data_IF_177545563579
#
_entry.id   IF_177545563579
#
_cell.length_a   1.000
_cell.length_b   1.000
_cell.length_c   1.000
_cell.angle_alpha   90.00
_cell.angle_beta   90.00
_cell.angle_gamma   90.00
#
_symmetry.space_group_name_H-M   'P 1'
#
loop_
_entity.id
_entity.type
_entity.pdbx_description
1 polymer ?
#
# COMPACT_ATOMS: atom_id res chain seq x y z
N UNK A 1 -48.54 -12.33 16.83
CA UNK A 1 -47.49 -12.71 17.57
C UNK A 1 -47.37 -14.36 17.44
N UNK A 2 -46.29 -14.20 16.77
CA UNK A 2 -46.22 -15.71 16.30
C UNK A 2 -47.19 -16.15 14.93
N UNK A 3 -47.21 -16.76 13.54
CA UNK A 3 -45.98 -17.83 13.56
C UNK A 3 -46.53 -18.33 11.95
N UNK A 4 -45.66 -18.32 10.71
CA UNK A 4 -45.96 -19.49 9.75
C UNK A 4 -46.33 -19.34 8.68
N UNK A 5 -45.90 -19.21 7.29
CA UNK A 5 -45.58 -20.12 6.64
C UNK A 5 -47.00 -20.83 5.44
N UNK A 6 -47.00 -20.41 4.13
CA UNK A 6 -48.26 -20.54 3.15
C UNK A 6 -46.90 -21.40 1.95
N UNK A 7 -47.16 -22.63 1.71
CA UNK A 7 -46.50 -23.39 0.87
C UNK A 7 -47.40 -23.06 -0.68
N UNK A 8 -46.84 -22.87 -1.73
CA UNK A 8 -47.17 -23.04 -2.66
C UNK A 8 -46.28 -23.77 -3.78
N UNK A 9 -46.47 -25.13 -3.91
CA UNK A 9 -45.64 -25.91 -4.80
C UNK A 9 -46.19 -25.73 -6.17
N UNK A 10 -45.57 -25.52 -7.17
CA UNK A 10 -45.54 -26.73 -8.51
C UNK A 10 -45.12 -26.84 -9.73
N UNK A 11 -44.15 -27.38 -10.73
CA UNK A 11 -44.64 -29.38 -10.60
C UNK A 11 -43.70 -30.16 -11.00
N UNK A 12 -43.90 -31.27 -10.84
CA UNK A 12 -43.12 -32.56 -11.49
C UNK A 12 -42.98 -32.29 -13.16
N UNK A 13 -41.95 -32.20 -14.07
CA UNK A 13 -41.46 -32.58 -14.75
C UNK A 13 -40.85 -34.07 -14.65
N UNK A 14 -41.50 -34.89 -15.60
CA UNK A 14 -41.09 -36.56 -15.77
C UNK A 14 -40.02 -36.28 -16.50
N UNK A 15 -39.51 -37.94 -16.43
CA UNK A 15 -37.93 -38.02 -16.68
C UNK A 15 -38.30 -39.28 -17.41
N UNK A 16 -38.45 -38.72 -19.53
CA UNK A 16 -37.96 -39.15 -20.56
C UNK A 16 -38.11 -39.12 -21.48
N UNK A 17 -36.36 -38.52 -22.12
CA UNK A 17 -35.74 -38.12 -23.50
C UNK A 17 -34.48 -37.94 -23.75
N UNK A 18 -33.87 -39.18 -23.51
CA UNK A 18 -32.61 -39.29 -23.75
C UNK A 18 -31.86 -38.94 -25.47
N UNK A 19 -30.76 -38.23 -25.90
CA UNK A 19 -30.28 -38.33 -26.53
C UNK A 19 -30.12 -37.05 -27.27
N UNK A 20 -29.22 -36.41 -27.87
CA UNK A 20 -27.93 -36.36 -27.75
C UNK A 20 -27.09 -35.05 -27.82
N UNK A 21 -25.80 -35.11 -26.98
CA UNK A 21 -25.03 -33.90 -27.57
C UNK A 21 -24.00 -34.53 -26.67
N UNK A 22 -22.85 -35.03 -27.72
CA UNK A 22 -21.48 -35.00 -27.64
C UNK A 22 -20.82 -34.61 -26.00
N UNK A 23 -20.29 -35.52 -25.66
CA UNK A 23 -19.56 -34.87 -24.30
C UNK A 23 -18.15 -35.87 -24.44
N UNK A 24 -17.54 -35.63 -25.72
CA UNK A 24 -15.97 -36.17 -25.71
C UNK A 24 -15.29 -35.06 -25.62
N UNK A 25 -15.04 -34.39 -24.33
CA UNK A 25 -13.74 -33.55 -23.82
C UNK A 25 -14.59 -33.13 -22.60
N UNK A 26 -15.15 -33.65 -21.53
CA UNK A 26 -15.07 -32.97 -20.34
C UNK A 26 -14.27 -33.88 -19.46
N UNK A 27 -12.70 -32.85 -19.23
CA UNK A 27 -12.03 -33.16 -18.17
C UNK A 27 -13.01 -33.43 -16.54
N UNK A 28 -12.55 -35.04 -16.21
CA UNK A 28 -13.01 -34.66 -15.14
C UNK A 28 -12.29 -33.92 -13.95
N UNK A 29 -13.42 -32.88 -13.11
CA UNK A 29 -12.77 -31.85 -12.10
C UNK A 29 -12.07 -32.75 -11.26
N UNK A 30 -11.86 -34.11 -10.97
CA UNK A 30 -10.94 -34.94 -10.18
C UNK A 30 -9.32 -35.04 -10.69
N UNK A 31 -9.00 -34.76 -11.35
CA UNK A 31 -7.61 -34.45 -11.90
C UNK A 31 -7.08 -33.42 -11.81
N UNK A 32 -7.18 -32.38 -11.39
CA UNK A 32 -6.26 -31.65 -10.32
C UNK A 32 -6.00 -31.95 -9.42
N UNK A 33 -4.94 -32.59 -9.00
CA UNK A 33 -4.17 -32.96 -7.64
C UNK A 33 -4.79 -32.16 -6.50
N UNK A 34 -5.31 -32.50 -5.34
CA UNK A 34 -5.24 -32.23 -4.03
C UNK A 34 -3.92 -30.72 -3.63
N UNK A 35 -5.12 -29.70 -4.15
CA UNK A 35 -3.99 -28.24 -3.80
C UNK A 35 -3.37 -28.56 -2.15
N UNK A 36 -1.93 -28.87 -1.86
CA UNK A 36 -1.58 -29.39 -0.25
C UNK A 36 -1.65 -28.32 0.00
N UNK A 37 -2.55 -27.13 0.28
CA UNK A 37 -2.92 -26.15 0.60
C UNK A 37 -2.26 -26.16 2.75
N UNK A 38 -1.63 -26.66 3.30
CA UNK A 38 -1.12 -26.81 4.20
C UNK A 38 0.13 -26.00 4.19
N UNK A 39 0.27 -25.04 4.37
CA UNK A 39 1.52 -24.45 4.89
C UNK A 39 1.95 -24.98 6.22
N UNK A 40 3.26 -25.29 6.74
CA UNK A 40 3.73 -25.43 7.75
C UNK A 40 4.32 -24.28 8.57
N UNK A 41 3.80 -24.15 9.54
CA UNK A 41 4.17 -22.99 10.52
C UNK A 41 5.00 -22.60 10.31
N UNK A 42 6.27 -23.52 10.84
CA UNK A 42 7.32 -22.95 10.97
C UNK A 42 7.98 -22.80 9.40
N UNK A 43 7.13 -23.01 8.62
CA UNK A 43 8.11 -22.41 7.21
C UNK A 43 7.29 -21.12 7.13
N UNK A 44 6.05 -20.73 7.48
CA UNK A 44 5.60 -20.09 7.45
C UNK A 44 6.49 -18.65 8.53
N UNK A 45 6.81 -19.11 9.76
CA UNK A 45 7.29 -18.19 10.63
C UNK A 45 8.72 -18.29 9.87
N UNK A 46 9.49 -18.93 9.29
CA UNK A 46 10.55 -18.65 8.72
C UNK A 46 10.86 -17.87 7.64
N UNK A 47 9.81 -17.67 7.18
CA UNK A 47 9.84 -16.50 6.18
C UNK A 47 9.44 -15.34 6.23
N UNK A 48 8.42 -15.02 7.29
CA UNK A 48 8.38 -13.87 7.87
C UNK A 48 9.26 -13.37 8.73
N UNK A 49 9.82 -13.77 9.28
CA UNK A 49 11.49 -13.86 10.10
C UNK A 49 12.44 -13.00 9.15
N UNK A 50 12.44 -13.92 7.73
CA UNK A 50 13.22 -13.46 6.95
C UNK A 50 13.24 -12.26 6.33
N UNK A 51 12.00 -12.04 5.97
CA UNK A 51 10.95 -11.13 5.45
C UNK A 51 11.28 -9.34 6.21
N UNK A 52 10.66 -9.79 7.89
CA UNK A 52 11.18 -8.75 8.17
C UNK A 52 12.50 -8.32 8.81
N UNK A 53 13.04 -9.04 9.30
CA UNK A 53 14.99 -8.83 8.92
C UNK A 53 15.33 -8.13 8.26
N UNK A 54 14.96 -8.64 6.82
CA UNK A 54 15.21 -7.70 5.76
C UNK A 54 14.92 -6.16 5.76
N UNK A 55 13.53 -5.98 5.76
CA UNK A 55 13.13 -4.94 6.35
C UNK A 55 13.77 -4.16 7.80
N UNK A 56 14.30 -4.40 8.18
CA UNK A 56 15.12 -3.46 9.53
C UNK A 56 16.07 -3.39 9.32
N UNK A 57 17.07 -4.00 8.08
CA UNK A 57 17.94 -3.58 7.28
C UNK A 57 17.65 -2.18 6.36
N UNK A 58 16.42 -2.43 6.02
CA UNK A 58 16.10 -1.51 4.80
C UNK A 58 15.92 -0.33 5.58
N UNK A 59 15.06 -0.75 6.64
CA UNK A 59 14.81 0.51 7.72
C UNK A 59 16.17 1.25 8.06
N UNK A 60 17.07 0.22 8.71
CA UNK A 60 18.56 1.10 8.85
C UNK A 60 18.68 1.86 7.69
N UNK A 61 19.11 1.55 7.18
CA UNK A 61 19.47 2.32 5.59
C UNK A 61 18.54 3.32 5.09
N UNK A 62 17.74 3.18 5.20
CA UNK A 62 16.77 4.54 4.80
C UNK A 62 17.39 5.48 6.00
N UNK A 63 16.71 5.43 7.32
CA UNK A 63 17.45 6.21 8.25
C UNK A 63 18.67 7.09 8.16
N UNK A 64 19.66 5.91 7.67
CA UNK A 64 21.04 6.73 7.49
C UNK A 64 21.18 7.40 6.26
N UNK A 65 20.52 7.66 5.45
CA UNK A 65 20.43 7.80 4.09
C UNK A 65 19.55 9.02 3.56
N UNK A 66 18.40 8.89 3.96
CA UNK A 66 17.27 9.81 3.31
C UNK A 66 16.79 11.14 4.31
N UNK A 67 17.45 10.52 5.63
CA UNK A 67 17.05 12.03 6.60
C UNK A 67 17.96 13.56 6.64
N UNK A 68 19.31 13.27 5.79
CA UNK A 68 20.16 13.79 6.08
C UNK A 68 20.57 14.33 7.75
N UNK A 69 21.00 13.32 8.22
CA UNK A 69 21.40 13.08 9.21
C UNK A 69 22.65 13.91 9.49
N UNK A 70 22.78 14.09 10.33
CA UNK A 70 24.70 14.51 10.93
C UNK A 70 25.26 13.13 11.15
N UNK A 71 26.86 13.00 10.70
CA UNK A 71 27.56 12.37 10.86
C UNK A 71 27.45 11.22 12.17
N UNK A 72 27.45 12.29 13.07
CA UNK A 72 27.44 11.65 14.63
C UNK A 72 26.03 11.15 14.71
N UNK A 73 24.41 11.84 14.37
CA UNK A 73 23.73 10.61 14.45
C UNK A 73 23.51 9.62 13.89
N UNK A 74 24.06 9.76 12.56
CA UNK A 74 24.25 8.15 12.17
C UNK A 74 24.85 7.39 12.56
N UNK A 75 26.15 7.83 13.22
CA UNK A 75 26.76 6.87 14.28
C UNK A 75 25.59 6.00 15.26
N UNK A 76 25.15 6.90 15.74
CA UNK A 76 23.78 6.92 16.82
C UNK A 76 22.95 5.26 16.51
N UNK A 77 22.76 5.71 15.13
CA UNK A 77 21.50 4.77 14.28
C UNK A 77 22.25 3.74 14.16
N UNK A 78 23.71 3.26 13.54
CA UNK A 78 23.90 2.15 13.82
C UNK A 78 24.20 1.58 14.69
N UNK A 79 24.25 1.95 16.12
CA UNK A 79 24.55 1.65 17.28
C UNK A 79 23.26 1.13 17.85
N UNK A 80 22.35 2.59 17.37
CA UNK A 80 20.54 1.61 17.82
C UNK A 80 20.41 0.44 17.32
N UNK A 81 20.73 0.10 15.90
CA UNK A 81 20.51 -0.92 14.99
C UNK A 81 21.24 -1.75 14.80
N UNK A 82 22.09 -2.31 16.34
CA UNK A 82 22.78 -3.37 16.08
C UNK A 82 21.89 -4.41 16.90
N UNK A 83 22.19 -5.40 16.74
CA UNK A 83 21.32 -7.03 17.17
C UNK A 83 20.24 -6.94 17.68
N UNK A 84 19.23 -5.93 16.12
CA UNK A 84 17.85 -5.68 15.89
C UNK A 84 16.91 -6.81 15.61
N UNK A 85 17.69 -7.55 14.70
CA UNK A 85 17.40 -8.95 13.34
C UNK A 85 17.43 -9.62 14.75
N UNK A 86 17.83 -10.34 15.48
CA UNK A 86 18.10 -10.71 16.82
C UNK A 86 16.83 -10.87 17.84
N UNK A 87 17.36 -9.45 17.82
CA UNK A 87 16.08 -9.03 19.12
C UNK A 87 14.43 -9.59 18.69
N UNK A 88 14.25 -8.89 17.50
CA UNK A 88 13.22 -9.02 16.42
C UNK A 88 12.53 -10.62 16.40
N UNK A 89 13.80 -11.77 16.30
CA UNK A 89 13.39 -13.01 16.12
C UNK A 89 13.47 -13.87 16.99
N UNK A 90 14.01 -13.46 18.39
CA UNK A 90 13.71 -14.03 19.52
C UNK A 90 12.66 -13.39 20.31
N UNK A 91 12.02 -12.24 20.05
CA UNK A 91 10.72 -12.05 19.97
C UNK A 91 9.76 -12.92 19.75
N UNK A 92 9.51 -12.91 18.26
CA UNK A 92 8.96 -13.67 17.41
C UNK A 92 8.90 -15.49 17.70
N UNK A 93 9.88 -15.92 18.00
CA UNK A 93 10.28 -17.34 18.63
C UNK A 93 9.48 -17.53 19.56
N UNK A 94 9.99 -16.63 21.26
CA UNK A 94 9.69 -16.46 22.41
C UNK A 94 7.71 -16.78 22.50
N UNK A 95 6.76 -15.48 21.43
CA UNK A 95 5.76 -15.42 21.29
C UNK A 95 5.51 -16.41 20.64
N UNK A 96 5.80 -17.46 19.84
CA UNK A 96 5.05 -18.20 18.82
C UNK A 96 5.35 -19.43 19.49
N UNK A 97 6.14 -19.81 20.74
CA UNK A 97 6.44 -20.89 21.77
C UNK A 97 5.20 -21.04 22.71
N UNK A 98 5.05 -19.70 23.18
CA UNK A 98 4.00 -19.39 23.87
C UNK A 98 2.40 -19.51 23.40
N UNK A 99 1.97 -18.87 21.75
CA UNK A 99 0.67 -19.23 21.07
C UNK A 99 0.37 -21.11 21.07
N UNK A 100 1.80 -21.94 20.78
CA UNK A 100 1.29 -22.60 20.17
C UNK A 100 1.44 -24.18 20.99
N UNK A 101 1.82 -24.05 22.18
CA UNK A 101 2.16 -24.84 23.74
C UNK A 101 2.91 -25.74 23.02
N UNK A 102 3.62 -25.74 21.72
CA UNK A 102 4.20 -26.85 21.06
C UNK A 102 3.59 -28.08 20.16
N UNK A 103 2.67 -27.13 19.80
CA UNK A 103 1.80 -28.22 18.71
C UNK A 103 2.13 -27.68 17.31
N UNK A 104 2.44 -28.64 16.36
CA UNK A 104 2.14 -28.49 15.07
C UNK A 104 0.96 -28.19 14.81
N UNK A 105 0.71 -26.95 13.99
CA UNK A 105 -0.56 -27.03 13.41
C UNK A 105 -0.72 -26.34 12.33
N UNK A 106 -1.32 -26.77 10.96
CA UNK A 106 -1.68 -26.47 9.71
C UNK A 106 -2.56 -24.92 10.25
N UNK A 107 -1.66 -23.78 9.10
CA UNK A 107 -2.38 -22.58 9.37
C UNK A 107 -3.30 -22.65 7.94
N UNK A 108 -4.67 -21.38 8.47
CA UNK A 108 -5.42 -20.69 7.10
C UNK A 108 -4.72 -19.72 7.19
N UNK A 109 -5.24 -18.82 5.97
CA UNK A 109 -4.88 -17.68 5.43
C UNK A 109 -5.59 -16.76 6.57
N UNK A 110 -6.89 -16.71 7.13
CA UNK A 110 -6.74 -16.23 8.18
C UNK A 110 -5.87 -15.96 9.22
N UNK A 111 -5.66 -17.04 10.26
CA UNK A 111 -4.39 -17.04 10.92
C UNK A 111 -3.39 -16.28 10.80
N UNK A 112 -2.65 -16.80 8.99
CA UNK A 112 -1.33 -15.99 8.62
C UNK A 112 -1.32 -14.37 8.42
N UNK A 113 -2.59 -13.93 8.11
CA UNK A 113 -2.78 -12.77 8.32
C UNK A 113 -2.88 -11.74 9.55
N UNK A 114 -3.29 -12.56 10.58
CA UNK A 114 -3.53 -11.87 11.94
C UNK A 114 -2.00 -12.06 12.23
N UNK A 115 -1.67 -12.91 12.61
CA UNK A 115 -0.44 -13.59 12.72
C UNK A 115 0.56 -12.31 12.37
N UNK A 116 0.72 -11.64 10.73
CA UNK A 116 1.40 -11.05 10.27
C UNK A 116 1.10 -9.66 10.75
N UNK A 117 0.39 -9.27 11.17
CA UNK A 117 -0.25 -8.06 11.95
C UNK A 117 0.73 -7.85 13.31
N UNK A 118 0.84 -8.84 14.22
CA UNK A 118 0.99 -9.58 15.57
C UNK A 118 2.50 -9.03 15.03
N UNK A 119 2.88 -9.61 13.88
CA UNK A 119 4.61 -9.46 13.79
C UNK A 119 4.79 -7.96 13.10
N UNK A 120 3.81 -7.60 12.46
CA UNK A 120 3.72 -5.95 12.24
C UNK A 120 3.78 -5.07 13.77
N UNK A 121 2.87 -5.24 14.40
CA UNK A 121 2.93 -4.49 15.87
C UNK A 121 4.28 -4.33 16.62
N UNK A 122 5.08 -6.12 16.54
CA UNK A 122 6.17 -6.19 17.58
C UNK A 122 7.14 -5.14 16.43
N UNK A 123 7.78 -5.41 15.11
CA UNK A 123 8.75 -4.83 14.46
C UNK A 123 8.29 -3.10 14.51
N UNK A 124 6.95 -2.38 14.64
CA UNK A 124 6.51 -1.35 15.41
C UNK A 124 7.29 -1.07 16.63
N UNK A 125 7.22 -1.82 17.10
CA UNK A 125 7.75 -1.37 19.02
C UNK A 125 9.45 -2.24 19.29
N UNK A 126 9.70 -3.05 18.20
CA UNK A 126 11.45 -3.08 18.72
C UNK A 126 11.99 -1.93 17.57
N UNK A 127 11.48 -1.26 16.28
CA UNK A 127 11.70 0.12 15.89
C UNK A 127 11.73 1.61 16.50
N UNK A 128 10.54 1.78 17.44
CA UNK A 128 10.46 2.50 18.23
C UNK A 128 11.90 2.14 19.54
N UNK A 129 12.00 1.54 20.42
CA UNK A 129 12.70 0.90 21.26
C UNK A 129 14.13 1.43 20.98
N UNK A 130 14.62 0.81 19.88
CA UNK A 130 15.72 0.88 19.09
C UNK A 130 15.79 2.64 19.53
N UNK A 131 15.08 3.47 18.34
CA UNK A 131 15.25 4.42 17.87
C UNK A 131 14.79 5.77 18.85
N UNK A 132 14.56 5.36 19.96
CA UNK A 132 14.15 5.65 21.04
C UNK A 132 14.73 6.86 21.83
N UNK A 133 16.54 6.43 21.89
CA UNK A 133 17.60 7.19 22.79
C UNK A 133 18.53 7.80 21.61
N UNK A 134 18.08 7.79 20.17
CA UNK A 134 18.90 8.93 19.22
C UNK A 134 18.34 9.84 19.70
N UNK A 135 20.00 10.83 19.88
CA UNK A 135 19.57 12.21 19.86
C UNK A 135 20.03 12.83 18.61
N UNK A 136 20.12 14.42 18.53
CA UNK A 136 20.40 15.29 17.60
C UNK A 136 19.81 15.67 16.80
N UNK A 137 20.26 15.77 15.17
CA UNK A 137 18.88 16.40 14.48
C UNK A 137 17.84 15.62 14.14
N UNK A 138 18.02 14.30 14.71
CA UNK A 138 16.07 13.55 15.12
C UNK A 138 15.87 14.18 15.77
N UNK A 139 16.05 15.10 16.58
CA UNK A 139 14.84 15.58 17.71
C UNK A 139 14.51 17.03 17.02
N UNK A 140 14.93 17.15 15.89
CA UNK A 140 14.63 18.83 15.47
C UNK A 140 13.30 18.76 15.02
N UNK A 141 12.61 20.01 15.21
CA UNK A 141 11.07 20.32 14.66
C UNK A 141 11.21 19.63 13.14
N UNK A 142 10.08 19.57 13.06
CA UNK A 142 9.73 19.02 11.45
C UNK A 142 9.09 20.58 10.85
N UNK A 143 8.80 20.83 9.63
CA UNK A 143 7.82 22.04 9.61
C UNK A 143 6.57 21.17 8.98
N UNK A 144 6.20 19.54 9.33
CA UNK A 144 5.25 19.13 9.51
C UNK A 144 4.07 19.07 10.56
N UNK A 145 3.23 18.26 10.14
CA UNK A 145 2.05 18.00 10.71
C UNK A 145 2.70 17.22 12.47
N UNK A 146 3.78 17.02 12.31
CA UNK A 146 4.11 16.31 13.25
C UNK A 146 5.85 16.57 14.65
N UNK A 147 5.75 16.57 15.63
CA UNK A 147 6.85 17.87 16.61
C UNK A 147 7.77 17.30 15.79
N UNK A 148 8.56 15.89 15.80
CA UNK A 148 10.10 16.33 15.56
C UNK A 148 10.20 14.97 14.21
N UNK A 149 11.72 14.96 14.23
CA UNK A 149 11.79 14.21 12.79
C UNK A 149 12.06 12.76 13.59
N UNK A 150 12.12 12.48 14.65
CA UNK A 150 11.78 11.16 15.03
C UNK A 150 10.77 10.79 15.16
N UNK A 151 9.55 11.39 15.70
CA UNK A 151 8.52 10.82 15.31
C UNK A 151 7.97 11.12 13.48
N UNK A 152 8.49 11.27 12.73
CA UNK A 152 8.48 11.44 11.52
C UNK A 152 8.46 10.26 10.86
N UNK A 153 10.34 10.23 11.09
CA UNK A 153 10.79 8.85 10.96
C UNK A 153 10.22 7.43 11.53
N UNK A 154 9.87 7.14 12.30
CA UNK A 154 9.57 6.70 13.24
C UNK A 154 7.69 5.86 12.42
N UNK A 155 7.03 6.72 12.00
CA UNK A 155 5.63 6.58 11.56
C UNK A 155 5.70 6.25 10.04
N UNK A 156 6.96 7.10 9.45
CA UNK A 156 6.67 6.96 7.69
C UNK A 156 7.78 5.46 7.80
N UNK A 157 8.64 4.77 8.50
CA UNK A 157 9.34 3.61 8.54
C UNK A 157 8.62 2.35 8.66
N UNK A 158 7.98 2.99 10.06
CA UNK A 158 6.33 1.62 10.23
C UNK A 158 5.68 1.28 8.67
N UNK A 159 4.98 2.28 8.37
CA UNK A 159 4.55 2.38 7.18
C UNK A 159 4.81 1.50 6.21
N UNK A 160 6.03 1.99 5.57
CA UNK A 160 6.84 1.51 5.10
C UNK A 160 7.20 -0.41 4.73
N UNK A 161 7.50 -0.27 6.12
CA UNK A 161 7.98 -1.84 6.57
C UNK A 161 6.61 -2.46 6.86
N UNK A 162 5.47 -1.91 7.18
CA UNK A 162 4.48 -3.19 6.80
C UNK A 162 4.11 -3.60 5.44
N UNK A 163 3.75 -2.37 4.88
CA UNK A 163 3.38 -2.65 3.43
C UNK A 163 4.82 -3.58 3.01
N UNK A 164 5.89 -3.40 3.20
CA UNK A 164 6.73 -4.31 2.40
C UNK A 164 6.89 -5.77 3.18
N UNK A 165 6.61 -6.05 4.25
CA UNK A 165 6.19 -7.19 4.70
C UNK A 165 4.54 -8.04 4.66
N UNK A 166 3.70 -7.03 3.94
CA UNK A 166 2.62 -7.93 3.82
C UNK A 166 2.25 -8.17 1.89
N UNK A 167 3.45 -7.08 1.41
CA UNK A 167 3.56 -7.59 -0.22
C UNK A 167 4.27 -8.80 -0.49
N UNK A 168 5.69 -8.61 0.40
CA UNK A 168 6.51 -9.66 -0.03
C UNK A 168 5.66 -11.44 0.22
N UNK A 169 5.08 -10.99 1.62
CA UNK A 169 4.37 -12.40 2.49
C UNK A 169 3.00 -12.99 1.48
N UNK A 170 2.46 -11.63 0.34
CA UNK A 170 0.96 -11.72 -0.07
C UNK A 170 1.80 -12.52 -1.90
N UNK A 171 2.92 -12.48 -2.07
CA UNK A 171 3.43 -12.93 -3.37
C UNK A 171 4.07 -14.16 -3.07
N UNK A 172 5.08 -14.11 -2.30
CA UNK A 172 5.42 -15.68 -1.78
C UNK A 172 3.87 -16.59 -1.38
N UNK A 173 3.38 -16.49 -0.95
CA UNK A 173 2.76 -17.18 -0.22
C UNK A 173 0.83 -17.12 -0.68
N UNK A 174 0.90 -16.21 -1.89
CA UNK A 174 -0.75 -16.04 -2.01
C UNK A 174 -1.31 -15.60 -1.17
N UNK A 175 -1.39 -15.28 0.16
CA UNK A 175 -1.79 -14.89 1.07
C UNK A 175 -1.91 -13.50 1.32
N UNK A 176 -3.09 -13.03 0.92
CA UNK A 176 -3.08 -11.19 0.94
C UNK A 176 -4.54 -11.02 1.31
N UNK A 177 -4.02 -9.63 1.90
CA UNK A 177 -5.39 -8.75 2.27
C UNK A 177 -6.05 -8.27 1.43
N UNK A 178 -7.18 -8.42 1.42
CA UNK A 178 -8.64 -7.61 0.49
C UNK A 178 -8.12 -6.21 0.35
N UNK A 179 -7.74 -6.26 -0.64
CA UNK A 179 -8.01 -4.11 -0.91
C UNK A 179 -9.14 -3.62 -1.58
N UNK A 180 -10.14 -2.78 -0.64
CA UNK A 180 -11.71 -2.59 -0.64
C UNK A 180 -11.33 -1.12 -1.78
N UNK A 181 -10.52 -0.44 -1.68
CA UNK A 181 -10.59 1.09 -1.93
C UNK A 181 -9.19 0.90 -3.19
N UNK A 182 -9.32 1.99 -3.90
CA UNK A 182 -7.90 2.58 -4.75
C UNK A 182 -7.40 2.98 -4.25
N UNK A 183 -7.73 3.62 -3.04
CA UNK A 183 -6.99 4.34 -2.03
C UNK A 183 -6.34 3.22 -1.54
N UNK A 184 -6.07 2.50 -1.45
CA UNK A 184 -5.62 1.16 -0.71
C UNK A 184 -3.84 0.89 -1.48
N UNK A 185 -4.67 1.13 -3.28
CA UNK A 185 -3.50 0.76 -4.28
C UNK A 185 -2.64 2.14 -4.22
N UNK A 186 -3.24 2.62 -4.18
CA UNK A 186 -2.58 4.17 -4.02
C UNK A 186 -1.43 4.40 -2.96
N UNK A 187 -2.00 4.27 -1.64
CA UNK A 187 -1.25 4.22 -0.13
C UNK A 187 0.11 3.33 -0.56
N UNK A 188 -0.27 2.18 -0.72
CA UNK A 188 0.60 1.30 -1.44
C UNK A 188 2.29 1.25 -2.30
N UNK A 189 1.36 2.14 -3.46
CA UNK A 189 2.38 2.58 -4.62
C UNK A 189 3.08 3.53 -3.52
N UNK A 190 2.89 4.83 -2.82
CA UNK A 190 3.17 5.55 -2.92
C UNK A 190 4.45 5.52 -1.71
N UNK A 191 3.60 4.15 -0.66
CA UNK A 191 4.82 3.96 0.25
C UNK A 191 6.22 3.24 -0.52
N UNK A 192 5.81 2.41 -1.17
CA UNK A 192 6.70 1.68 -2.43
C UNK A 192 8.11 2.97 -2.82
N UNK A 193 7.12 4.08 -3.20
CA UNK A 193 8.14 5.18 -3.49
C UNK A 193 8.86 5.66 -2.80
N UNK A 194 8.30 5.92 -1.41
CA UNK A 194 8.77 6.32 -0.41
C UNK A 194 10.13 6.03 0.02
N UNK A 195 10.43 4.22 -0.29
CA UNK A 195 11.24 3.49 0.03
C UNK A 195 12.47 3.39 -0.81
N UNK A 196 12.29 4.15 -2.07
CA UNK A 196 13.45 3.80 -2.93
C UNK A 196 14.38 4.74 -3.16
N UNK A 197 15.73 4.25 -3.51
CA UNK A 197 16.81 5.78 -3.66
C UNK A 197 16.56 7.07 -3.77
N UNK A 198 17.34 8.03 -3.61
CA UNK A 198 17.16 9.22 -4.30
C UNK A 198 17.20 9.39 -5.99
N UNK A 199 18.03 8.37 -6.21
CA UNK A 199 18.10 8.29 -7.48
C UNK A 199 16.93 8.08 -8.13
N UNK A 200 16.46 6.87 -8.35
CA UNK A 200 15.47 6.41 -9.08
C UNK A 200 14.07 7.07 -8.43
N UNK A 201 13.65 8.00 -7.57
CA UNK A 201 12.47 8.39 -7.31
C UNK A 201 12.91 9.90 -7.77
N UNK A 202 14.14 10.22 -7.70
CA UNK A 202 14.28 11.29 -8.98
C UNK A 202 13.67 10.81 -10.46
N UNK A 203 14.46 9.37 -10.89
CA UNK A 203 13.75 9.04 -12.30
C UNK A 203 12.26 9.03 -12.18
N UNK A 204 11.70 8.41 -11.50
CA UNK A 204 10.01 8.41 -10.96
C UNK A 204 9.50 9.94 -11.68
N UNK A 205 9.81 10.75 -10.69
CA UNK A 205 9.26 12.24 -10.79
C UNK A 205 9.42 13.28 -12.35
N UNK A 206 10.93 12.50 -12.87
CA UNK A 206 11.02 13.37 -14.31
C UNK A 206 9.75 13.30 -15.20
N UNK A 207 9.43 11.72 -15.80
CA UNK A 207 8.19 11.60 -16.88
C UNK A 207 7.17 12.72 -16.17
N UNK A 208 6.48 12.93 -14.84
CA UNK A 208 5.25 13.40 -14.80
C UNK A 208 4.54 14.58 -15.15
N UNK A 209 5.40 15.40 -15.97
CA UNK A 209 5.08 16.93 -16.23
C UNK A 209 4.97 16.13 -17.96
N UNK A 210 5.52 15.12 -18.70
CA UNK A 210 5.41 14.64 -19.81
C UNK A 210 4.06 13.90 -19.95
N UNK A 211 3.46 13.41 -19.14
CA UNK A 211 2.55 12.45 -18.83
C UNK A 211 1.55 13.28 -18.75
N UNK A 212 1.49 14.24 -17.40
CA UNK A 212 0.34 15.53 -17.71
C UNK A 212 0.26 16.03 -19.38
N UNK A 213 0.83 16.24 -19.14
CA UNK A 213 1.05 17.05 -21.25
C UNK A 213 0.26 16.45 -21.85
N UNK A 214 0.41 15.17 -21.60
CA UNK A 214 0.05 14.08 -22.94
C UNK A 214 -1.63 13.35 -23.04
N UNK A 215 -1.90 13.62 -21.62
CA UNK A 215 -3.69 13.63 -20.81
C UNK A 215 -4.14 15.24 -20.62
N UNK A 216 -3.70 15.86 -21.41
CA UNK A 216 -4.39 17.10 -20.87
C UNK A 216 -5.42 17.57 -21.26
N UNK A 217 -6.16 16.90 -21.98
CA UNK A 217 -7.42 17.15 -21.95
C UNK A 217 -8.67 16.22 -20.90
N UNK A 218 -7.59 15.52 -20.46
CA UNK A 218 -8.36 14.50 -19.33
C UNK A 218 -7.90 14.92 -18.05
N UNK A 219 -7.13 15.62 -17.69
CA UNK A 219 -6.16 15.69 -16.31
C UNK A 219 -6.00 17.60 -16.89
N UNK A 220 -7.28 18.38 -16.29
CA UNK A 220 -7.16 19.60 -16.64
C UNK A 220 -6.00 20.14 -15.09
N UNK A 221 -5.36 20.77 -15.81
CA UNK A 221 -4.24 21.82 -14.62
C UNK A 221 -4.12 23.40 -15.32
N UNK A 222 -3.98 23.75 -14.32
CA UNK A 222 -3.41 25.85 -14.19
C UNK A 222 -2.25 25.73 -13.81
N UNK A 223 -1.53 27.10 -14.71
CA UNK A 223 -0.29 27.49 -14.57
C UNK A 223 0.60 27.55 -13.23
N UNK A 224 -0.77 27.29 -12.01
CA UNK A 224 0.37 27.53 -10.58
C UNK A 224 0.44 25.94 -10.20
N UNK A 225 -0.77 25.11 -10.61
CA UNK A 225 -0.17 23.94 -10.36
C UNK A 225 0.68 23.16 -11.01
N UNK A 226 1.02 23.25 -12.54
CA UNK A 226 2.09 23.37 -13.47
C UNK A 226 3.38 23.62 -12.51
N UNK A 227 3.42 24.50 -11.97
CA UNK A 227 4.80 25.35 -11.43
C UNK A 227 5.08 24.74 -9.95
N UNK A 228 4.05 24.27 -9.19
CA UNK A 228 4.23 23.37 -7.99
C UNK A 228 4.70 22.36 -8.47
N UNK A 229 4.41 21.49 -9.21
CA UNK A 229 4.86 20.35 -9.76
C UNK A 229 6.20 20.72 -10.31
N UNK A 230 6.82 21.19 -10.94
CA UNK A 230 7.60 21.74 -11.54
C UNK A 230 8.66 21.92 -9.95
N UNK A 231 8.48 22.49 -9.34
CA UNK A 231 9.02 22.73 -7.98
C UNK A 231 9.29 21.53 -7.36
N UNK A 232 8.38 20.86 -7.11
CA UNK A 232 8.74 19.11 -6.59
C UNK A 232 9.18 18.44 -7.16
N UNK A 233 9.04 18.43 -9.01
CA UNK A 233 10.51 17.74 -9.48
C UNK A 233 11.62 17.93 -9.40
N UNK A 234 12.34 19.44 -9.45
CA UNK A 234 12.95 19.61 -9.00
C UNK A 234 14.10 20.07 -7.97
N UNK A 235 12.77 19.61 -6.99
CA UNK A 235 14.17 19.83 -5.46
C UNK A 235 14.30 18.56 -5.17
N UNK A 236 15.12 18.54 -4.09
CA UNK A 236 15.63 17.28 -3.63
C UNK A 236 14.48 16.28 -3.04
N UNK A 237 15.36 15.03 -3.01
CA UNK A 237 14.44 13.61 -2.57
C UNK A 237 13.88 13.93 -1.65
N UNK A 238 14.49 14.70 -0.22
CA UNK A 238 13.78 14.78 0.80
C UNK A 238 12.26 15.48 0.69
N UNK A 239 12.50 16.40 -0.47
CA UNK A 239 10.74 17.17 -0.39
C UNK A 239 10.07 16.35 -0.98
N UNK A 240 10.86 15.99 -2.20
CA UNK A 240 9.77 14.40 -2.97
C UNK A 240 9.27 13.62 -1.94
N UNK A 241 10.08 12.85 -1.10
CA UNK A 241 9.10 12.12 0.07
C UNK A 241 8.30 12.60 1.08
N UNK A 242 8.81 14.04 1.41
CA UNK A 242 7.62 14.69 2.37
C UNK A 242 6.48 14.99 1.07
N UNK A 243 6.38 15.03 0.29
CA UNK A 243 5.50 15.08 -0.73
C UNK A 243 4.46 13.78 -0.98
N UNK A 244 5.10 12.53 -0.69
CA UNK A 244 4.48 11.59 -1.12
C UNK A 244 3.81 10.83 0.06
N UNK A 245 4.45 11.21 1.52
CA UNK A 245 4.39 11.09 2.59
C UNK A 245 2.81 11.79 2.78
N UNK A 246 3.04 13.01 2.60
CA UNK A 246 1.37 13.82 2.38
C UNK A 246 0.41 13.36 2.17
N UNK A 247 0.56 12.78 0.76
CA UNK A 247 -0.76 12.82 0.02
C UNK A 247 -1.01 11.03 1.11
N UNK A 248 0.03 10.34 1.20
CA UNK A 248 -0.52 8.53 1.82
C UNK A 248 -1.29 9.00 3.43
N UNK A 249 -1.29 10.06 3.94
CA UNK A 249 -1.18 10.73 5.29
C UNK A 249 -2.81 11.21 4.66
N UNK A 250 -3.28 11.78 3.80
CA UNK A 250 -4.49 12.14 3.92
C UNK A 250 -5.04 11.09 3.32
N UNK A 251 -4.76 10.32 2.53
CA UNK A 251 -5.44 9.07 2.50
C UNK A 251 -5.62 8.05 3.45
N UNK A 252 -4.91 7.94 4.70
CA UNK A 252 -4.91 6.94 5.50
C UNK A 252 -5.51 7.73 6.48
N UNK A 253 -5.08 8.48 7.39
CA UNK A 253 -5.22 9.39 8.13
C UNK A 253 -5.99 10.72 8.14
N UNK A 254 -6.43 11.34 7.35
CA UNK A 254 -7.21 12.26 7.44
C UNK A 254 -7.72 12.78 8.50
N UNK A 255 -8.79 13.05 9.17
CA UNK A 255 -8.48 14.14 10.46
C UNK A 255 -8.08 14.03 11.26
N UNK A 256 -6.66 12.98 11.33
CA UNK A 256 -5.16 13.26 12.05
C UNK A 256 -5.00 14.42 11.48
N UNK A 257 -3.96 14.49 10.10
CA UNK A 257 -3.66 15.62 9.36
C UNK A 257 -4.65 16.98 9.50
N UNK A 258 -5.89 17.08 9.51
CA UNK A 258 -6.50 18.43 9.49
C UNK A 258 -6.05 18.47 10.66
N UNK A 259 -5.56 18.00 12.22
CA UNK A 259 -5.59 18.56 13.38
C UNK A 259 -4.55 19.52 13.39
N UNK A 260 -3.77 18.73 12.58
CA UNK A 260 -1.96 19.44 13.11
C UNK A 260 -1.83 19.98 11.89
N UNK A 261 -2.55 20.21 10.37
CA UNK A 261 -1.43 20.54 9.32
C UNK A 261 -1.63 22.47 9.76
N UNK A 262 -0.84 23.00 9.34
CA UNK A 262 -1.25 24.75 9.53
C UNK A 262 -2.55 24.79 8.60
N UNK A 263 -3.27 26.16 9.24
CA UNK A 263 -4.43 26.41 8.55
C UNK A 263 -4.42 26.71 6.89
N UNK A 264 -3.52 27.41 6.34
CA UNK A 264 -3.77 27.29 5.25
C UNK A 264 -3.44 26.53 4.36
N UNK A 265 -3.05 25.02 4.71
CA UNK A 265 -3.32 23.83 4.38
C UNK A 265 -4.38 22.99 4.57
N UNK A 266 -5.16 23.38 5.93
CA UNK A 266 -6.31 22.65 5.78
C UNK A 266 -7.30 22.53 4.35
N UNK A 267 -7.85 23.51 3.27
CA UNK A 267 -8.33 23.54 2.37
C UNK A 267 -8.00 22.76 1.83
N UNK A 268 -6.45 22.24 1.25
CA UNK A 268 -5.84 21.43 0.26
C UNK A 268 -6.40 19.54 0.59
N UNK A 269 -6.39 19.66 2.16
CA UNK A 269 -5.98 18.21 3.00
C UNK A 269 -8.14 18.13 3.13
N UNK A 270 -9.06 18.88 2.51
CA UNK A 270 -10.18 18.85 2.88
C UNK A 270 -10.73 18.11 1.70
N UNK A 271 -10.45 19.55 0.11
CA UNK A 271 -10.74 19.06 -0.92
C UNK A 271 -9.82 17.35 -1.30
N UNK A 272 -8.73 16.80 -1.12
CA UNK A 272 -7.78 15.68 -1.19
C UNK A 272 -8.81 14.46 -0.36
N UNK A 273 -9.03 15.29 0.61
CA UNK A 273 -10.17 13.57 1.25
C UNK A 273 -11.08 13.63 0.77
N UNK A 274 -11.91 15.20 0.17
CA UNK A 274 -13.22 14.59 -0.29
C UNK A 274 -12.95 14.16 -2.10
N UNK A 275 -11.96 14.41 -2.81
CA UNK A 275 -11.99 13.74 -4.00
C UNK A 275 -11.68 12.57 -3.76
N UNK A 276 -11.29 11.41 -2.82
CA UNK A 276 -10.59 10.31 -3.09
C UNK A 276 -11.99 9.69 -2.16
N UNK A 277 -12.36 10.11 -1.29
CA UNK A 277 -13.78 9.69 -0.84
C UNK A 277 -14.96 9.43 -1.79
N UNK A 278 -14.92 9.62 -2.82
CA UNK A 278 -15.84 10.25 -4.01
C UNK A 278 -15.45 9.05 -4.95
N UNK A 279 -14.36 9.07 -5.17
CA UNK A 279 -13.48 7.90 -5.84
C UNK A 279 -13.48 6.56 -5.46
N UNK A 280 -13.37 6.37 -4.01
CA UNK A 280 -13.56 5.23 -3.29
C UNK A 280 -14.77 4.87 -3.18
N UNK A 281 -15.80 5.36 -3.24
CA UNK A 281 -16.85 5.27 -2.86
C UNK A 281 -17.65 5.16 -4.54
N UNK A 282 -17.40 5.12 -5.55
CA UNK A 282 -17.58 4.71 -6.60
C UNK A 282 -16.91 3.87 -7.83
N UNK A 283 -15.48 3.38 -7.04
CA UNK A 283 -14.67 2.85 -7.80
C UNK A 283 -14.88 1.15 -7.56
N UNK A 284 -15.28 0.60 -8.61
CA UNK A 284 -16.06 -0.65 -8.45
C UNK A 284 -14.99 -1.80 -8.83
N UNK A 285 -14.19 -2.23 -7.29
CA UNK A 285 -13.12 -3.27 -7.56
C UNK A 285 -13.68 -4.48 -7.56
N UNK A 286 -14.01 -4.97 -8.52
CA UNK A 286 -14.28 -6.14 -9.33
C UNK A 286 -13.22 -6.97 -10.01
N UNK A 287 -13.25 -8.02 -10.07
CA UNK A 287 -12.23 -9.26 -10.64
C UNK A 287 -11.18 -8.07 -11.71
N UNK A 288 -12.00 -7.43 -12.82
CA UNK A 288 -11.22 -6.71 -13.82
C UNK A 288 -10.34 -5.73 -12.96
N UNK A 289 -10.97 -4.96 -12.53
CA UNK A 289 -10.17 -3.75 -11.86
C UNK A 289 -9.47 -3.90 -11.17
N UNK A 290 -9.22 -4.78 -10.28
CA UNK A 290 -8.33 -5.45 -9.18
C UNK A 290 -7.09 -6.20 -10.45
N UNK A 291 -7.50 -7.01 -11.17
CA UNK A 291 -6.25 -7.16 -12.18
C UNK A 291 -5.39 -6.27 -12.80
N UNK A 292 -6.33 -5.40 -13.07
CA UNK A 292 -5.74 -4.10 -13.40
C UNK A 292 -4.54 -3.06 -12.81
N UNK A 293 -5.14 -3.15 -11.69
CA UNK A 293 -4.32 -2.43 -10.23
C UNK A 293 -3.63 -3.11 -9.70
N UNK A 294 -3.35 -4.53 -9.29
CA UNK A 294 -2.55 -5.54 -9.62
C UNK A 294 -1.39 -5.41 -10.40
N UNK A 295 -1.27 -5.68 -11.49
CA UNK A 295 -0.53 -5.09 -12.67
C UNK A 295 -0.24 -3.84 -13.05
N UNK A 296 -0.35 -2.60 -12.32
CA UNK A 296 -0.07 -1.85 -12.47
C UNK A 296 1.23 -1.34 -11.14
N UNK A 297 0.55 -1.83 -10.00
CA UNK A 297 1.60 -2.75 -9.14
C UNK A 297 2.71 -3.20 -9.40
N UNK A 298 2.57 -4.72 -9.84
CA UNK A 298 3.69 -5.62 -10.77
C UNK A 298 4.77 -4.32 -11.49
N UNK A 299 4.03 -3.82 -12.37
CA UNK A 299 4.54 -2.64 -13.68
C UNK A 299 5.32 -1.73 -12.57
N UNK A 300 4.89 -1.39 -11.78
CA UNK A 300 5.81 -0.59 -10.44
C UNK A 300 7.09 -1.34 -9.93
N UNK A 301 6.79 -2.39 -9.67
CA UNK A 301 8.11 -3.07 -8.69
C UNK A 301 8.80 -3.64 -10.09
N UNK A 302 8.76 -4.11 -10.67
CA UNK A 302 9.73 -4.17 -12.16
C UNK A 302 10.23 -2.95 -12.08
N UNK A 303 9.87 -2.23 -12.71
CA UNK A 303 10.72 -0.85 -12.55
C UNK A 303 11.34 -0.58 -11.63
N UNK A 304 11.13 -0.79 -10.35
CA UNK A 304 12.20 -0.39 -9.07
C UNK A 304 13.27 -1.29 -9.48
N UNK A 305 13.37 -2.72 -9.20
CA UNK A 305 13.92 -3.64 -9.27
C UNK A 305 15.21 -3.70 -10.59
N UNK A 306 15.05 -2.81 -11.34
CA UNK A 306 15.50 -2.58 -12.57
C UNK A 306 15.18 -3.46 -14.12
N UNK A 307 14.23 -4.17 -13.70
CA UNK A 307 13.35 -4.57 -15.08
C UNK A 307 12.83 -3.69 -16.52
N UNK A 308 12.94 -4.29 -17.41
CA UNK A 308 12.58 -3.28 -18.60
C UNK A 308 11.62 -2.39 -18.61
N UNK A 309 10.68 -2.13 -17.54
CA UNK A 309 10.00 -1.00 -17.62
C UNK A 309 9.72 -0.05 -17.63
N UNK A 310 9.16 1.20 -18.32
CA UNK A 310 9.68 2.43 -18.08
C UNK A 310 8.61 3.10 -17.16
N UNK A 311 9.08 4.05 -16.32
CA UNK A 311 8.10 4.86 -15.25
C UNK A 311 7.14 5.00 -16.47
N UNK A 312 7.17 5.73 -17.73
CA UNK A 312 5.77 6.13 -18.59
C UNK A 312 5.08 5.65 -18.73
N UNK A 313 5.18 4.38 -18.26
CA UNK A 313 4.09 3.14 -18.66
C UNK A 313 3.51 3.17 -17.21
N UNK A 314 4.18 2.79 -16.41
CA UNK A 314 3.34 3.03 -15.21
C UNK A 314 2.77 4.03 -15.05
N UNK A 315 3.28 5.44 -15.14
CA UNK A 315 2.42 6.62 -14.96
C UNK A 315 1.32 6.54 -15.97
N UNK A 316 1.14 6.59 -17.20
CA UNK A 316 0.33 6.28 -17.93
C UNK A 316 -0.27 5.35 -17.91
N UNK A 317 -0.43 4.08 -17.71
CA UNK A 317 -1.17 3.12 -16.94
C UNK A 317 -2.43 3.29 -15.36
N UNK A 318 -2.27 4.50 -14.88
CA UNK A 318 -2.25 4.91 -13.45
C UNK A 318 -3.31 5.93 -14.25
N UNK A 319 -3.27 7.10 -14.99
CA UNK A 319 -4.29 7.57 -15.69
C UNK A 319 -5.20 7.06 -16.81
N UNK A 320 -4.90 5.95 -17.11
CA UNK A 320 -5.66 5.18 -18.27
C UNK A 320 -6.78 4.52 -16.84
N UNK A 321 -6.04 4.01 -16.35
CA UNK A 321 -7.13 2.74 -15.49
C UNK A 321 -8.42 3.88 -15.06
N UNK A 322 -8.00 5.12 -14.20
CA UNK A 322 -8.62 6.12 -13.75
C UNK A 322 -9.56 7.34 -15.21
N UNK A 323 -8.89 7.18 -16.14
CA UNK A 323 -9.89 7.45 -17.43
C UNK A 323 -10.72 6.85 -17.74
N UNK A 324 -10.44 5.28 -17.63
CA UNK A 324 -11.42 4.44 -18.14
C UNK A 324 -12.58 4.03 -17.14
N UNK A 325 -12.42 4.28 -15.84
CA UNK A 325 -13.55 3.61 -14.89
C UNK A 325 -14.48 5.29 -14.70
N UNK A 326 -13.77 6.34 -15.16
CA UNK A 326 -14.66 7.70 -14.98
C UNK A 326 -15.36 7.95 -15.89
N UNK A 327 -15.59 7.24 -17.45
CA UNK A 327 -16.48 7.05 -18.65
C UNK A 327 -17.69 6.50 -18.11
N UNK A 328 -17.57 5.36 -17.24
CA UNK A 328 -18.80 4.63 -16.82
C UNK A 328 -19.38 4.67 -15.65
N UNK A 329 -19.17 5.99 -15.08
CA UNK A 329 -19.56 6.35 -14.14
C UNK A 329 -20.70 7.54 -13.68
N UNK A 330 -21.39 7.47 -13.29
CA UNK A 330 -22.79 8.59 -13.47
C UNK A 330 -22.17 10.02 -13.05
N UNK A 331 -22.67 10.39 -14.23
CA UNK A 331 -22.57 12.54 -14.45
C UNK A 331 -22.51 12.89 -13.55
N UNK A 332 -23.37 13.04 -12.26
CA UNK A 332 -23.45 13.55 -11.02
C UNK A 332 -21.93 13.63 -10.47
N UNK A 333 -21.68 12.43 -10.28
CA UNK A 333 -20.44 11.50 -9.73
C UNK A 333 -19.48 12.39 -10.66
N UNK A 334 -19.58 12.60 -11.95
CA UNK A 334 -18.15 12.78 -12.59
C UNK A 334 -18.21 14.18 -12.35
N UNK A 335 -19.37 15.11 -12.75
CA UNK A 335 -19.25 16.51 -12.11
C UNK A 335 -18.87 16.99 -10.71
N UNK A 336 -19.29 16.27 -9.85
CA UNK A 336 -18.58 16.24 -8.63
C UNK A 336 -16.79 16.35 -8.09
N UNK A 337 -16.12 15.12 -8.94
CA UNK A 337 -14.99 15.37 -9.16
C UNK A 337 -14.03 16.50 -9.94
N UNK A 338 -14.79 16.64 -10.78
CA UNK A 338 -14.04 17.62 -11.80
C UNK A 338 -14.53 19.61 -11.27
N UNK A 339 -15.97 19.57 -10.45
CA UNK A 339 -15.52 20.61 -9.09
C UNK A 339 -14.62 20.18 -8.32
N UNK A 340 -15.07 19.10 -7.66
CA UNK A 340 -13.08 19.13 -6.46
C UNK A 340 -12.24 19.41 -6.81
N UNK A 341 -11.70 18.70 -8.36
CA UNK A 341 -10.25 18.92 -8.74
C UNK A 341 -10.07 20.22 -9.19
N UNK A 342 -11.35 20.83 -9.54
CA UNK A 342 -10.83 22.55 -9.80
C UNK A 342 -10.62 23.22 -9.11
N UNK A 343 -11.38 23.21 -7.54
CA UNK A 343 -11.11 23.99 -6.70
C UNK A 343 -9.76 23.59 -5.71
N UNK A 344 -9.25 22.42 -6.06
CA UNK A 344 -7.48 21.76 -5.73
C UNK A 344 -6.84 22.68 -6.34
N UNK A 345 -7.22 22.60 -7.62
CA UNK A 345 -6.17 23.88 -8.91
C UNK A 345 -5.72 24.67 -8.45
N UNK A 346 -7.11 25.71 -7.86
CA UNK A 346 -6.60 26.94 -7.54
C UNK A 346 -5.81 27.36 -6.34
N UNK A 347 -5.80 26.50 -5.25
CA UNK A 347 -5.45 25.75 -4.48
C UNK A 347 -4.01 26.37 -4.52
#
# INVERSE_FOLDING_TARGET
MDSMYYHIVPPEVSPTAQNTLNFDNYTDPDDLPPKNDSLLFDTFVSLLIEVSTEQLKNVKSNIMNTYDLHRSDVADVKMAFKDIEDKYTDIITTKLKTMLDGKPINITDHFMIDFMDVSNYILEKVLRYHIKNVKGKIESPTKWYRETLKEKILRQQTKIAFNYVENSVCETLQVCRDRYYYSDYLADWLRTLMNVTPRDLKRFFIPITDVLERHKYFIKSNIKFRQTIKYIINADAIVKRDTLDFLDEILTNPDKVLKSVPHGLKPSVTLLRELFSIIDGVYDVNDQNIEQLENITEMLRDWIEGNSFDVHKVLNAIVDNIRVNLQIWPLDIQNKIYYVWSEILVL
#
